data_IF_664864481280
#
_entry.id   IF_664864481280
#
_cell.length_a   1.000
_cell.length_b   1.000
_cell.length_c   1.000
_cell.angle_alpha   90.00
_cell.angle_beta   90.00
_cell.angle_gamma   90.00
#
_symmetry.space_group_name_H-M   'P 1'
#
loop_
_entity.id
_entity.type
_entity.pdbx_description
1 polymer ?
#
# COMPACT_ATOMS: atom_id res chain seq x y z
N UNK A 1 31.86 13.45 20.33
CA UNK A 1 30.68 13.24 20.50
C UNK A 1 29.61 14.49 19.96
N UNK A 2 29.56 14.62 18.72
CA UNK A 2 28.79 15.83 17.86
C UNK A 2 27.35 15.78 18.40
N UNK A 3 26.59 16.54 18.51
CA UNK A 3 25.42 16.47 18.52
C UNK A 3 24.34 16.14 17.64
N UNK A 4 23.40 15.45 17.79
CA UNK A 4 22.14 15.06 16.84
C UNK A 4 21.79 16.24 16.31
N UNK A 5 22.68 16.93 14.57
CA UNK A 5 21.94 18.18 13.75
C UNK A 5 20.19 17.95 14.32
N UNK A 6 19.90 19.04 14.35
CA UNK A 6 18.34 19.03 14.34
C UNK A 6 17.82 19.31 12.91
N UNK A 7 16.77 18.07 12.77
CA UNK A 7 16.15 17.99 11.53
C UNK A 7 16.00 19.42 10.83
N UNK A 8 16.17 19.28 9.39
CA UNK A 8 15.43 20.59 8.85
C UNK A 8 13.78 20.02 8.24
N UNK A 9 13.31 21.14 9.00
CA UNK A 9 11.99 21.08 8.94
C UNK A 9 11.42 20.94 7.41
N UNK A 10 12.10 21.50 6.31
CA UNK A 10 11.62 21.78 4.52
C UNK A 10 12.75 20.28 3.87
N UNK A 11 13.07 20.21 4.30
CA UNK A 11 13.97 18.85 3.41
C UNK A 11 13.13 17.72 2.07
N UNK A 12 13.32 18.79 0.99
CA UNK A 12 12.62 18.05 0.14
C UNK A 12 13.48 16.23 -0.10
N UNK A 13 12.16 15.30 0.30
CA UNK A 13 13.02 14.09 -0.24
C UNK A 13 11.78 13.63 -1.29
N UNK A 14 12.54 12.94 -1.97
CA UNK A 14 12.13 12.43 -3.64
C UNK A 14 12.77 10.84 -3.46
N UNK A 15 11.49 9.73 -4.51
CA UNK A 15 11.99 8.76 -4.31
C UNK A 15 10.75 7.82 -4.08
N UNK A 16 10.92 6.44 -4.60
CA UNK A 16 9.53 5.39 -4.58
C UNK A 16 9.85 4.90 -2.90
N UNK A 17 7.71 4.72 -2.97
CA UNK A 17 7.94 4.05 -1.50
C UNK A 17 7.33 4.79 -0.28
N UNK A 18 7.16 4.41 0.77
CA UNK A 18 6.54 5.31 1.90
C UNK A 18 8.02 5.60 3.24
N UNK A 19 9.40 5.21 2.81
CA UNK A 19 10.77 5.94 3.35
C UNK A 19 10.73 7.17 3.18
N UNK A 20 9.71 7.99 2.53
CA UNK A 20 9.96 9.53 2.59
C UNK A 20 9.54 9.60 4.00
N UNK A 21 8.61 8.78 4.64
CA UNK A 21 7.98 9.51 6.06
C UNK A 21 8.97 9.38 7.09
N UNK A 22 10.22 8.69 6.87
CA UNK A 22 11.19 8.90 8.07
C UNK A 22 11.79 10.18 8.50
N UNK A 23 11.67 11.24 7.56
CA UNK A 23 12.06 12.72 8.06
C UNK A 23 10.37 13.16 8.27
N UNK A 24 9.67 12.82 8.59
CA UNK A 24 8.34 13.61 9.37
C UNK A 24 8.58 13.04 10.80
N UNK A 25 7.74 14.09 11.47
CA UNK A 25 7.78 14.58 12.36
C UNK A 25 6.38 13.51 13.10
N UNK A 26 5.17 13.23 12.45
CA UNK A 26 4.48 12.55 13.07
C UNK A 26 4.82 11.19 12.34
N UNK A 27 4.78 10.19 13.35
CA UNK A 27 5.13 8.72 12.57
C UNK A 27 3.82 8.27 11.68
N UNK A 28 4.35 7.64 10.82
CA UNK A 28 3.55 6.89 9.72
C UNK A 28 2.91 5.51 10.50
N UNK A 29 1.55 4.98 10.34
CA UNK A 29 1.46 3.62 10.60
C UNK A 29 1.18 2.94 9.03
N UNK A 30 1.95 2.30 9.17
CA UNK A 30 2.27 1.38 8.01
C UNK A 30 2.52 -0.25 8.10
N UNK A 31 1.77 -1.18 7.14
CA UNK A 31 2.41 -2.30 7.37
C UNK A 31 1.62 -3.36 6.48
N UNK A 32 2.35 -4.49 5.74
CA UNK A 32 1.99 -5.31 5.02
C UNK A 32 1.92 -5.14 3.10
N UNK A 33 2.47 -3.98 3.42
CA UNK A 33 3.44 -3.34 1.74
C UNK A 33 3.88 -4.11 1.26
N UNK A 34 4.19 -3.83 -0.45
CA UNK A 34 4.86 -4.58 -1.12
C UNK A 34 5.84 -3.65 -1.90
N UNK A 35 6.97 -3.62 -1.47
CA UNK A 35 7.99 -2.45 -2.48
C UNK A 35 8.82 -3.32 -3.72
N UNK A 36 8.29 -2.85 -4.87
CA UNK A 36 8.82 -3.49 -5.97
C UNK A 36 9.94 -2.32 -6.63
N UNK A 37 11.10 -2.67 -7.80
CA UNK A 37 11.44 -1.85 -8.50
C UNK A 37 12.19 -0.85 -8.18
N UNK A 38 12.55 -0.87 -7.20
CA UNK A 38 13.34 0.35 -6.14
C UNK A 38 12.44 1.02 -4.95
N UNK A 39 11.57 1.04 -4.74
CA UNK A 39 10.26 1.34 -3.93
C UNK A 39 10.82 0.78 -2.76
N UNK A 40 10.69 1.42 -1.40
CA UNK A 40 11.32 1.35 0.02
C UNK A 40 10.29 1.94 1.07
N UNK A 41 10.42 0.93 2.56
CA UNK A 41 9.53 0.75 3.61
C UNK A 41 9.83 2.09 4.24
N UNK A 42 8.77 2.50 4.50
CA UNK A 42 9.13 3.19 5.95
C UNK A 42 10.27 2.67 6.69
N UNK A 43 10.59 3.32 7.82
CA UNK A 43 11.82 2.99 8.97
C UNK A 43 11.02 1.25 9.91
N UNK A 44 10.36 2.15 10.54
CA UNK A 44 9.11 1.22 11.28
C UNK A 44 7.85 0.65 10.75
N UNK A 45 7.90 0.79 9.33
CA UNK A 45 6.79 -0.72 8.92
C UNK A 45 7.49 -1.86 9.10
N UNK A 46 6.08 -2.71 9.37
CA UNK A 46 6.49 -3.95 9.72
C UNK A 46 5.87 -4.85 7.88
N UNK A 47 6.13 -6.14 8.37
CA UNK A 47 5.36 -7.40 7.65
C UNK A 47 5.41 -6.96 6.15
N UNK A 48 6.37 -6.18 6.11
CA UNK A 48 7.11 -5.72 4.13
C UNK A 48 7.40 -6.51 3.17
N UNK A 49 6.88 -6.54 2.46
CA UNK A 49 8.13 -7.26 1.17
C UNK A 49 8.73 -6.59 0.28
N UNK A 50 10.03 -6.71 0.36
CA UNK A 50 10.93 -6.43 -0.20
C UNK A 50 11.52 -6.79 -1.31
N UNK A 51 11.33 -6.24 -2.70
CA UNK A 51 12.41 -6.46 -4.14
C UNK A 51 12.54 -5.86 -4.78
N UNK A 52 13.48 -5.11 -4.43
CA UNK A 52 13.73 -3.94 -4.90
C UNK A 52 14.55 -4.21 -6.73
N UNK A 53 14.92 -5.51 -6.99
CA UNK A 53 15.58 -5.76 -8.72
C UNK A 53 14.09 -6.38 -9.14
N UNK A 54 13.07 -6.39 -8.68
CA UNK A 54 11.64 -6.93 -9.87
C UNK A 54 10.95 -6.07 -10.22
N UNK A 55 11.33 -5.88 -11.50
CA UNK A 55 10.07 -5.24 -11.87
C UNK A 55 8.87 -5.91 -12.69
N UNK A 56 8.07 -4.99 -12.31
CA UNK A 56 6.20 -5.78 -12.29
C UNK A 56 5.68 -5.03 -13.63
N UNK A 57 6.73 -4.38 -14.45
CA UNK A 57 6.00 -4.39 -15.86
C UNK A 57 4.83 -3.47 -15.84
N UNK A 58 4.77 -2.75 -14.63
CA UNK A 58 2.87 -1.89 -15.01
C UNK A 58 3.05 -1.06 -16.23
N UNK A 59 1.87 -1.47 -16.88
CA UNK A 59 1.27 -0.24 -18.04
C UNK A 59 0.12 -0.21 -17.99
N UNK A 60 -0.45 1.10 -18.57
CA UNK A 60 -2.23 1.01 -18.59
C UNK A 60 -2.19 1.19 -20.35
N UNK A 61 -3.12 0.33 -20.68
CA UNK A 61 -3.38 0.72 -21.91
C UNK A 61 -5.21 0.79 -22.33
N UNK A 62 -5.24 1.40 -23.53
CA UNK A 62 -6.35 1.81 -24.04
C UNK A 62 -6.83 0.94 -24.89
N UNK A 63 -8.18 -0.09 -25.48
CA UNK A 63 -8.66 -0.61 -26.31
C UNK A 63 -9.70 -0.54 -26.24
N UNK A 64 -10.40 -0.24 -27.31
CA UNK A 64 -12.08 0.00 -27.89
C UNK A 64 -12.94 0.23 -26.37
N UNK A 65 -12.32 1.47 -25.81
CA UNK A 65 -12.84 2.12 -24.97
C UNK A 65 -13.19 1.62 -23.65
N UNK A 66 -12.39 0.47 -23.34
CA UNK A 66 -11.93 -0.17 -21.87
C UNK A 66 -10.14 0.38 -21.60
N UNK A 67 -10.08 0.35 -20.39
CA UNK A 67 -8.55 0.59 -19.96
C UNK A 67 -8.18 -0.61 -18.97
N UNK A 68 -6.84 -1.27 -19.31
CA UNK A 68 -6.32 -2.45 -19.30
C UNK A 68 -5.23 -2.36 -18.20
N UNK A 69 -4.74 -2.70 -17.25
CA UNK A 69 -3.73 -2.58 -16.29
C UNK A 69 -2.70 -3.84 -16.92
N UNK A 70 -1.86 -3.96 -17.48
CA UNK A 70 -0.76 -4.55 -17.61
C UNK A 70 0.39 -5.12 -16.28
N UNK A 71 0.59 -5.94 -15.66
CA UNK A 71 1.28 -6.34 -14.91
C UNK A 71 2.01 -8.03 -14.56
N UNK A 72 3.44 -7.92 -14.35
CA UNK A 72 3.55 -8.68 -14.11
C UNK A 72 3.59 -9.21 -12.60
N UNK A 73 2.77 -10.64 -12.10
CA UNK A 73 2.69 -10.66 -10.62
C UNK A 73 3.45 -11.87 -10.31
N UNK A 74 4.86 -11.57 -9.26
CA UNK A 74 5.08 -12.39 -8.81
C UNK A 74 4.86 -12.71 -7.18
N UNK A 75 5.91 -13.89 -6.76
CA UNK A 75 5.77 -14.49 -5.55
C UNK A 75 5.72 -13.66 -4.53
N UNK A 76 6.56 -12.07 -4.48
CA UNK A 76 6.51 -11.02 -3.96
C UNK A 76 5.41 -10.76 -3.48
N UNK A 77 4.34 -11.00 -3.60
CA UNK A 77 3.05 -10.35 -2.87
C UNK A 77 2.46 -11.26 -1.47
N UNK A 78 3.21 -12.99 -1.60
CA UNK A 78 2.73 -13.93 -0.50
C UNK A 78 4.16 -13.68 1.20
N UNK A 79 5.05 -12.67 0.83
CA UNK A 79 5.70 -13.09 2.18
C UNK A 79 4.79 -11.44 2.94
N UNK A 80 4.55 -10.77 2.52
CA UNK A 80 3.42 -9.14 2.64
C UNK A 80 2.43 -9.48 3.80
N UNK A 81 2.74 -9.59 4.81
CA UNK A 81 1.08 -10.07 5.84
C UNK A 81 0.75 -8.93 6.08
N UNK A 82 -0.34 -9.00 4.51
CA UNK A 82 -1.38 -7.44 4.63
C UNK A 82 -2.24 -8.14 5.91
N UNK A 83 -3.31 -6.81 6.25
CA UNK A 83 -4.05 -7.12 7.27
C UNK A 83 -5.60 -6.73 6.82
N UNK A 84 -6.33 -7.41 7.01
CA UNK A 84 -7.58 -6.48 6.89
C UNK A 84 -7.68 -5.38 7.05
N UNK A 85 -8.43 -4.20 6.57
CA UNK A 85 -8.37 -2.71 6.84
C UNK A 85 -9.53 -2.47 7.71
N UNK A 86 -9.66 -1.77 8.78
CA UNK A 86 -10.77 -1.52 9.36
C UNK A 86 -10.54 -0.72 10.39
N UNK A 87 -12.17 0.04 11.02
CA UNK A 87 -11.94 1.47 12.06
C UNK A 87 -10.75 1.56 13.20
N UNK A 88 -10.88 0.22 13.40
CA UNK A 88 -10.09 -0.11 14.65
C UNK A 88 -8.92 -0.73 14.33
N UNK A 89 -8.02 -0.74 13.30
CA UNK A 89 -7.14 -0.91 12.46
C UNK A 89 -6.60 0.37 12.60
N UNK A 90 -6.95 1.44 11.80
CA UNK A 90 -6.92 2.67 11.20
C UNK A 90 -6.99 3.64 12.94
N UNK A 91 -7.35 3.38 13.79
CA UNK A 91 -7.96 3.94 14.86
C UNK A 91 -8.36 5.66 14.27
N UNK A 92 -7.62 6.73 14.76
CA UNK A 92 -8.17 8.04 14.83
C UNK A 92 -7.33 8.94 13.87
N UNK A 93 -7.58 9.77 13.09
CA UNK A 93 -6.64 10.69 12.26
C UNK A 93 -5.84 11.36 13.52
N UNK A 94 -5.05 11.94 13.57
CA UNK A 94 -4.25 12.83 14.61
C UNK A 94 -4.30 14.11 14.33
N UNK A 95 -4.81 14.91 13.66
CA UNK A 95 -5.33 16.24 13.65
C UNK A 95 -6.67 16.09 13.86
N UNK A 96 -7.78 15.69 13.29
CA UNK A 96 -9.23 15.95 13.76
C UNK A 96 -9.92 15.29 14.69
N UNK A 97 -8.91 14.15 15.12
CA UNK A 97 -9.27 13.23 16.27
C UNK A 97 -10.39 12.28 15.85
N UNK A 98 -10.93 12.29 14.37
CA UNK A 98 -12.15 11.71 14.15
C UNK A 98 -11.24 10.15 13.22
N UNK A 99 -12.74 9.05 14.02
CA UNK A 99 -11.87 8.11 13.38
C UNK A 99 -12.61 7.67 11.86
N UNK A 100 -12.04 6.80 11.35
CA UNK A 100 -12.48 5.86 9.80
C UNK A 100 -13.75 5.12 9.74
N UNK A 101 -14.79 5.79 9.10
CA UNK A 101 -15.89 5.40 9.06
C UNK A 101 -16.61 5.26 7.83
N UNK A 102 -17.94 4.39 7.78
CA UNK A 102 -18.62 4.59 6.51
C UNK A 102 -19.86 5.81 6.59
N UNK A 103 -20.32 6.40 5.32
CA UNK A 103 -20.89 7.67 5.75
C UNK A 103 -22.09 7.55 6.51
N UNK A 104 -22.76 6.50 6.87
CA UNK A 104 -23.77 6.57 8.29
C UNK A 104 -22.94 6.22 9.34
N UNK A 105 -21.70 6.21 9.29
CA UNK A 105 -21.18 6.38 11.01
C UNK A 105 -20.97 5.04 11.25
N UNK A 106 -21.04 3.88 10.56
CA UNK A 106 -20.76 2.65 11.11
C UNK A 106 -19.45 2.23 11.03
N UNK A 107 -18.76 1.48 11.43
CA UNK A 107 -17.11 1.40 11.35
C UNK A 107 -17.07 0.40 9.88
N UNK A 108 -15.80 1.24 9.02
CA UNK A 108 -15.53 0.64 8.33
C UNK A 108 -14.65 -0.47 8.09
N UNK A 109 -15.04 -1.42 7.41
CA UNK A 109 -14.16 -3.00 6.66
C UNK A 109 -13.94 -2.67 5.22
N UNK A 110 -12.60 -2.59 4.57
CA UNK A 110 -12.51 -3.15 3.47
C UNK A 110 -12.18 -4.37 3.15
N UNK A 111 -13.60 -4.62 2.68
CA UNK A 111 -13.90 -6.61 2.52
C UNK A 111 -13.95 -7.41 1.39
N UNK A 112 -13.94 -6.18 0.51
CA UNK A 112 -13.99 -6.13 -0.69
C UNK A 112 -13.03 -5.54 -2.13
N UNK A 113 -12.64 -6.55 -3.00
CA UNK A 113 -11.63 -5.83 -3.88
C UNK A 113 -12.11 -4.84 -4.89
N UNK A 114 -11.14 -4.27 -6.09
CA UNK A 114 -11.39 -3.74 -6.34
C UNK A 114 -12.79 -4.17 -7.51
N UNK A 115 -13.35 -5.31 -7.73
CA UNK A 115 -13.93 -5.91 -8.73
C UNK A 115 -15.40 -5.94 -7.32
N UNK A 116 -15.52 -5.83 -6.31
CA UNK A 116 -16.72 -6.08 -5.70
C UNK A 116 -16.38 -7.95 -4.75
N UNK A 117 -15.18 -8.35 -5.24
CA UNK A 117 -14.95 -9.36 -4.85
C UNK A 117 -14.70 -9.68 -3.58
N UNK A 118 -15.25 -10.30 -2.65
CA UNK A 118 -14.89 -10.68 -1.20
C UNK A 118 -13.27 -11.24 -0.78
N UNK A 119 -12.84 -10.62 -0.09
CA UNK A 119 -11.08 -10.92 0.19
C UNK A 119 -11.12 -11.44 1.46
N UNK A 120 -10.04 -12.17 1.83
CA UNK A 120 -9.76 -13.47 3.16
C UNK A 120 -9.68 -12.51 4.13
N UNK A 121 -10.17 -12.71 4.78
CA UNK A 121 -10.76 -12.15 6.04
C UNK A 121 -9.06 -11.78 7.18
N UNK A 122 -8.53 -13.32 6.87
CA UNK A 122 -7.63 -13.32 7.52
C UNK A 122 -6.27 -12.96 6.91
N UNK A 123 -5.91 -13.48 5.72
CA UNK A 123 -4.82 -13.11 4.88
C UNK A 123 -5.28 -12.26 3.43
N UNK A 124 -5.80 -11.15 3.55
CA UNK A 124 -5.91 -10.47 2.21
C UNK A 124 -4.67 -10.21 1.45
N UNK A 125 -5.13 -10.49 0.62
CA UNK A 125 -4.11 -9.92 -0.37
C UNK A 125 -3.10 -8.93 -0.79
N UNK A 126 -1.84 -8.23 -0.69
CA UNK A 126 -1.53 -6.82 -0.90
C UNK A 126 -2.02 -5.79 -2.03
N UNK A 127 -2.68 -4.98 -1.88
CA UNK A 127 -2.81 -4.13 -3.17
C UNK A 127 -4.45 -4.12 -3.56
N UNK A 128 -5.17 -3.56 -4.87
CA UNK A 128 -6.22 -3.60 -5.13
C UNK A 128 -6.90 -5.01 -5.54
N UNK A 129 -6.27 -5.94 -5.87
CA UNK A 129 -7.25 -7.11 -6.40
C UNK A 129 -6.73 -8.20 -4.81
N UNK A 130 -7.88 -8.78 -5.17
CA UNK A 130 -8.09 -10.03 -4.02
C UNK A 130 -6.93 -11.14 -4.57
N UNK A 131 -7.30 -11.38 -5.86
CA UNK A 131 -6.24 -12.68 -6.12
C UNK A 131 -6.03 -11.62 -7.56
N UNK A 132 -4.80 -11.29 -8.07
CA UNK A 132 -4.45 -10.94 -9.17
C UNK A 132 -4.02 -11.92 -9.73
N UNK A 133 -3.32 -13.18 -9.74
CA UNK A 133 -3.25 -14.19 -10.79
C UNK A 133 -1.31 -14.17 -10.71
N UNK A 134 -0.93 -14.88 -11.40
CA UNK A 134 0.16 -14.88 -11.24
C UNK A 134 1.18 -14.56 -12.79
N UNK A 135 1.94 -14.38 -12.65
CA UNK A 135 3.05 -14.35 -13.99
C UNK A 135 2.43 -12.58 -14.79
N UNK A 136 2.59 -12.89 -16.27
CA UNK A 136 1.87 -11.24 -16.94
C UNK A 136 0.86 -11.55 -17.00
N UNK A 137 0.17 -10.82 -16.66
CA UNK A 137 -1.62 -10.17 -16.40
C UNK A 137 -2.04 -9.17 -17.05
N UNK A 138 -3.25 -9.52 -17.92
CA UNK A 138 -3.57 -8.17 -18.12
C UNK A 138 -5.24 -8.21 -17.55
N UNK A 139 -5.64 -7.00 -16.89
CA UNK A 139 -6.27 -6.63 -15.77
C UNK A 139 -7.44 -5.69 -16.50
N UNK A 140 -8.73 -5.77 -16.87
CA UNK A 140 -9.05 -5.03 -17.26
C UNK A 140 -9.96 -3.72 -15.98
N UNK A 141 -10.18 -2.89 -15.78
CA UNK A 141 -10.29 -1.62 -14.67
C UNK A 141 -11.18 -0.33 -15.10
N UNK A 142 -11.05 -0.63 -16.18
CA UNK A 142 -12.26 0.14 -16.83
C UNK A 142 -13.00 0.24 -18.40
#
# INVERSE_FOLDING_TARGET
MEAPKKAEPHRRVAGYGTWVYDARERPSQAGGNVYLNGARPYAAETNASVAPKTNPEIGLVEERGSVFLMITVGSELKPAAARRVTTALLGKAAVSGLPFVNPDGSPLAIDADYFGAARDPAKPSAGPFGNPGAGAQKIKVW
#
